data_IF_826888658787
#
_entry.id   IF_826888658787
#
_cell.length_a   1.000
_cell.length_b   1.000
_cell.length_c   1.000
_cell.angle_alpha   90.00
_cell.angle_beta   90.00
_cell.angle_gamma   90.00
#
_symmetry.space_group_name_H-M   'P 1'
#
loop_
_entity.id
_entity.type
_entity.pdbx_description
1 polymer ?
#
# COMPACT_ATOMS: atom_id res chain seq x y z
N UNK A 1 -3.15 -20.67 23.84
CA UNK A 1 -3.51 -20.53 22.18
C UNK A 1 -1.96 -20.11 22.08
N UNK A 2 -1.35 -20.96 21.19
CA UNK A 2 -0.10 -20.24 20.59
C UNK A 2 -0.74 -19.33 19.07
N UNK A 3 -0.47 -18.11 19.56
CA UNK A 3 -0.70 -17.09 19.07
C UNK A 3 0.34 -17.03 17.29
N UNK A 4 0.74 -17.41 16.91
CA UNK A 4 1.11 -17.68 15.83
C UNK A 4 1.93 -19.26 14.93
N UNK A 5 0.87 -19.85 14.55
CA UNK A 5 1.49 -21.53 13.74
C UNK A 5 2.20 -21.55 12.92
N UNK A 6 2.87 -22.33 12.69
CA UNK A 6 3.53 -22.65 11.47
C UNK A 6 2.46 -22.81 10.14
N UNK A 7 1.39 -23.31 10.43
CA UNK A 7 -0.29 -23.42 9.80
C UNK A 7 -0.20 -21.89 8.92
N UNK A 8 -0.22 -21.08 9.58
CA UNK A 8 -0.63 -20.07 8.94
C UNK A 8 0.59 -19.36 7.41
N UNK A 9 1.34 -19.78 7.67
CA UNK A 9 2.36 -20.31 6.13
C UNK A 9 1.35 -20.50 5.61
N UNK A 10 0.43 -21.83 5.58
CA UNK A 10 -0.47 -22.78 4.46
C UNK A 10 -1.09 -22.16 4.02
N UNK A 11 -1.58 -21.23 4.79
CA UNK A 11 -2.56 -20.07 4.02
C UNK A 11 -1.96 -19.30 3.22
N UNK A 12 -1.18 -18.79 3.31
CA UNK A 12 -0.58 -18.09 2.54
C UNK A 12 0.36 -18.17 1.54
N UNK A 13 1.12 -19.90 1.83
CA UNK A 13 1.51 -20.32 -0.19
C UNK A 13 -0.01 -20.47 -0.61
N UNK A 14 -1.05 -21.18 -0.60
CA UNK A 14 -1.82 -21.13 -1.16
C UNK A 14 -2.50 -19.80 -1.87
N UNK A 15 -2.35 -18.57 -1.02
CA UNK A 15 -2.69 -17.81 -1.74
C UNK A 15 -1.55 -17.19 -2.92
N UNK A 16 -0.07 -16.93 -2.10
CA UNK A 16 1.02 -17.17 -3.49
C UNK A 16 0.73 -18.06 -4.44
N UNK A 17 0.52 -19.44 -4.60
CA UNK A 17 -0.06 -20.26 -5.61
C UNK A 17 -0.87 -20.04 -6.52
N UNK A 18 -1.88 -19.09 -5.90
CA UNK A 18 -3.29 -18.68 -7.48
C UNK A 18 -2.97 -17.79 -7.60
N UNK A 19 -1.91 -16.53 -6.69
CA UNK A 19 -1.53 -15.34 -7.35
C UNK A 19 -0.75 -15.72 -8.78
N UNK A 20 0.17 -16.88 -8.70
CA UNK A 20 1.20 -17.25 -9.19
C UNK A 20 0.26 -17.97 -10.98
N UNK A 21 -0.99 -18.11 -10.64
CA UNK A 21 -1.53 -19.02 -11.96
C UNK A 21 -2.29 -18.26 -12.36
N UNK A 22 -2.77 -16.79 -11.86
CA UNK A 22 -3.16 -15.68 -12.44
C UNK A 22 -2.39 -14.49 -12.50
N UNK A 23 -1.46 -13.97 -12.28
CA UNK A 23 -0.12 -12.96 -11.92
C UNK A 23 0.10 -12.04 -13.27
N UNK A 24 -0.31 -13.10 -14.64
CA UNK A 24 -0.03 -12.46 -15.98
C UNK A 24 -1.42 -11.34 -16.21
N UNK A 25 -2.71 -11.76 -15.80
CA UNK A 25 -3.71 -11.14 -16.12
C UNK A 25 -3.59 -9.57 -14.64
N UNK A 26 -3.05 -9.86 -13.62
CA UNK A 26 -3.26 -8.58 -12.69
C UNK A 26 -1.48 -7.62 -12.38
N UNK A 27 -0.29 -7.95 -13.71
CA UNK A 27 0.48 -7.28 -13.85
C UNK A 27 0.43 -6.38 -14.71
N UNK A 28 -0.11 -6.27 -15.87
CA UNK A 28 -0.36 -5.37 -16.67
C UNK A 28 -1.11 -4.11 -15.82
N UNK A 29 -2.30 -4.35 -15.33
CA UNK A 29 -3.21 -3.27 -14.22
C UNK A 29 -2.13 -3.09 -13.23
N UNK A 30 -1.16 -3.34 -12.45
CA UNK A 30 -0.69 -3.02 -11.50
C UNK A 30 0.32 -2.46 -11.61
N UNK A 31 0.96 -2.50 -13.06
CA UNK A 31 2.32 -1.26 -14.22
C UNK A 31 1.46 0.22 -14.37
N UNK A 32 0.39 -0.64 -15.04
CA UNK A 32 -0.27 0.51 -16.34
C UNK A 32 -0.68 1.60 -15.70
N UNK A 33 -1.60 1.57 -14.36
CA UNK A 33 -1.88 2.38 -13.87
C UNK A 33 -1.33 3.38 -12.93
N UNK A 34 -0.55 3.14 -12.24
CA UNK A 34 1.18 3.86 -11.72
C UNK A 34 1.79 4.52 -12.66
N UNK A 35 2.02 4.37 -13.67
CA UNK A 35 2.38 4.61 -14.55
C UNK A 35 2.02 5.79 -15.42
N UNK A 36 0.77 5.29 -15.61
CA UNK A 36 -0.36 6.43 -15.90
C UNK A 36 0.13 7.85 -15.12
N UNK A 37 -0.71 7.29 -13.81
CA UNK A 37 -0.30 8.52 -13.16
C UNK A 37 0.83 9.43 -13.22
N UNK A 38 2.09 8.79 -12.68
CA UNK A 38 3.11 9.16 -12.86
C UNK A 38 3.68 9.93 -13.90
N UNK A 39 3.03 9.58 -15.25
CA UNK A 39 3.12 10.30 -16.59
C UNK A 39 2.31 11.52 -16.59
N UNK A 40 0.88 11.37 -16.76
CA UNK A 40 -0.34 12.90 -16.18
C UNK A 40 0.09 13.21 -15.50
N UNK A 41 0.54 13.21 -14.26
CA UNK A 41 0.85 14.10 -13.14
C UNK A 41 2.49 14.87 -13.26
N UNK A 42 3.13 13.84 -13.63
CA UNK A 42 4.95 13.89 -13.88
C UNK A 42 4.93 14.99 -14.70
N UNK A 43 4.73 14.69 -16.25
CA UNK A 43 4.72 15.28 -17.38
C UNK A 43 3.99 16.26 -17.30
N UNK A 44 2.74 16.00 -17.65
CA UNK A 44 1.41 16.89 -17.34
C UNK A 44 1.32 18.01 -16.44
N UNK A 45 1.49 17.79 -15.27
CA UNK A 45 1.22 18.75 -14.58
C UNK A 45 2.43 19.28 -14.00
N UNK A 46 3.62 18.85 -14.05
CA UNK A 46 5.14 19.16 -13.78
C UNK A 46 5.50 20.20 -14.67
N UNK A 47 4.96 20.28 -15.98
CA UNK A 47 4.95 21.34 -16.85
C UNK A 47 4.33 22.92 -16.51
N UNK A 48 3.16 22.64 -15.78
CA UNK A 48 2.67 24.00 -14.74
C UNK A 48 3.33 24.43 -13.49
N UNK A 49 3.46 23.63 -12.69
CA UNK A 49 4.08 23.22 -11.12
C UNK A 49 5.60 23.41 -11.35
N UNK A 50 6.45 23.69 -12.34
CA UNK A 50 7.96 23.94 -12.29
C UNK A 50 8.56 22.53 -11.42
N UNK A 51 9.08 23.46 -10.09
CA UNK A 51 9.81 22.68 -9.12
C UNK A 51 8.86 23.28 -7.96
N UNK A 52 9.17 21.51 -7.05
CA UNK A 52 8.94 21.34 -5.82
C UNK A 52 10.11 21.19 -4.83
N UNK A 53 9.93 22.13 -3.14
CA UNK A 53 11.25 21.71 -2.60
C UNK A 53 12.38 21.79 -3.39
N UNK A 54 12.90 22.58 -4.62
CA UNK A 54 13.99 22.28 -4.81
C UNK A 54 14.36 21.19 -5.59
N UNK A 55 13.37 20.38 -6.16
CA UNK A 55 13.49 19.08 -6.78
C UNK A 55 12.59 19.39 -8.01
N UNK A 56 12.42 18.59 -8.85
CA UNK A 56 11.52 18.44 -9.91
C UNK A 56 10.53 17.54 -9.55
N UNK A 57 9.30 18.31 -9.84
CA UNK A 57 7.72 17.55 -9.19
C UNK A 57 7.58 16.62 -9.74
N UNK A 58 8.05 15.43 -10.57
CA UNK A 58 7.92 14.09 -10.98
C UNK A 58 9.02 13.52 -9.93
N UNK A 59 10.13 13.55 -9.79
CA UNK A 59 11.15 13.43 -8.23
C UNK A 59 9.81 13.38 -7.00
N UNK A 60 9.38 14.70 -6.81
CA UNK A 60 8.46 14.81 -5.46
C UNK A 60 7.12 13.42 -5.89
N UNK A 61 6.15 13.26 -6.92
CA UNK A 61 4.86 12.19 -6.49
C UNK A 61 5.44 10.86 -6.80
N UNK A 62 6.81 10.93 -6.92
CA UNK A 62 7.73 9.06 -7.51
C UNK A 62 7.34 8.56 -6.32
N UNK A 63 7.96 8.88 -5.20
CA UNK A 63 7.98 8.13 -3.98
C UNK A 63 6.38 8.70 -3.24
N UNK A 64 5.69 9.37 -3.11
CA UNK A 64 4.00 9.48 -3.01
C UNK A 64 3.38 8.43 -3.61
N UNK A 65 3.59 8.00 -4.94
CA UNK A 65 3.07 7.01 -5.88
C UNK A 65 3.57 5.62 -5.19
N UNK A 66 4.48 4.91 -5.11
CA UNK A 66 5.11 3.77 -4.26
C UNK A 66 4.36 3.56 -2.91
N UNK A 67 4.03 4.43 -2.23
CA UNK A 67 3.13 4.10 -1.01
C UNK A 67 2.14 4.45 -1.07
N UNK A 68 1.53 5.14 -1.91
CA UNK A 68 0.28 4.82 -2.42
C UNK A 68 -0.43 3.44 -2.71
N UNK A 69 0.02 3.14 -3.73
CA UNK A 69 -0.03 1.68 -4.67
C UNK A 69 0.48 0.91 -3.77
N UNK A 70 1.09 0.91 -2.50
CA UNK A 70 2.08 -0.02 -1.88
C UNK A 70 0.59 -0.35 -0.89
N UNK A 71 -0.16 0.83 -0.20
CA UNK A 71 -1.62 0.93 0.63
C UNK A 71 -2.81 0.11 -0.19
N UNK A 72 -2.44 0.70 -1.49
CA UNK A 72 -4.00 -0.09 -1.80
C UNK A 72 -4.09 -1.11 -2.28
N UNK A 73 -2.74 -2.43 -2.64
CA UNK A 73 -2.54 -3.57 -2.85
C UNK A 73 -3.43 -4.38 -1.90
N UNK A 74 -2.81 -4.43 -0.59
CA UNK A 74 -3.05 -5.00 1.09
C UNK A 74 -4.70 -4.55 1.27
N UNK A 75 -4.88 -3.25 1.22
CA UNK A 75 -6.31 -2.63 1.21
C UNK A 75 -7.51 -3.42 0.98
N UNK A 76 -7.15 -3.74 -0.93
CA UNK A 76 -8.04 -4.41 -1.92
C UNK A 76 -7.93 -5.90 -1.51
N UNK A 77 -6.71 -6.36 -1.74
CA UNK A 77 -6.23 -8.04 -1.57
C UNK A 77 -6.86 -8.44 0.59
N UNK A 78 -7.37 -7.40 1.14
CA UNK A 78 -7.66 -8.46 2.33
C UNK A 78 -9.16 -7.54 3.20
N UNK A 79 -9.89 -6.78 1.44
CA UNK A 79 -11.12 -6.06 1.78
C UNK A 79 -11.76 -7.29 0.50
N UNK A 80 -11.99 -6.64 -0.47
CA UNK A 80 -13.05 -7.19 -1.36
C UNK A 80 -12.68 -8.91 -1.74
N UNK A 81 -10.82 -9.20 -2.02
CA UNK A 81 -10.32 -10.45 -2.37
C UNK A 81 -10.73 -11.36 -1.36
N UNK A 82 -10.75 -11.26 -0.07
CA UNK A 82 -10.92 -12.21 1.27
C UNK A 82 -12.39 -12.06 1.62
N UNK A 83 -13.55 -11.07 1.49
CA UNK A 83 -14.37 -10.96 1.45
C UNK A 83 -15.34 -11.95 0.67
N UNK A 84 -14.76 -12.05 -0.70
CA UNK A 84 -15.17 -12.59 -2.14
C UNK A 84 -14.73 -14.32 -1.55
N UNK A 85 -13.49 -14.86 -1.10
CA UNK A 85 -13.38 -16.06 -0.49
C UNK A 85 -13.55 -16.44 0.82
N UNK A 86 -14.45 -15.55 1.43
CA UNK A 86 -14.90 -15.87 2.96
C UNK A 86 -16.66 -15.89 2.50
N UNK A 87 -16.86 -15.27 1.72
CA UNK A 87 -18.99 -15.35 1.59
C UNK A 87 -19.22 -16.10 -0.11
N UNK A 88 -18.76 -15.52 -1.01
CA UNK A 88 -19.10 -16.14 -2.55
C UNK A 88 -18.79 -17.44 -2.30
N UNK A 89 -16.95 -17.75 -2.46
CA UNK A 89 -16.26 -19.04 -3.12
C UNK A 89 -16.50 -20.14 -1.83
N UNK A 90 -16.48 -19.65 -0.53
CA UNK A 90 -16.59 -20.77 0.67
C UNK A 90 -15.55 -21.13 0.74
N UNK A 91 -14.02 -20.48 0.36
CA UNK A 91 -12.81 -20.81 0.81
C UNK A 91 -12.51 -20.89 2.07
N UNK A 92 -13.21 -20.00 3.15
CA UNK A 92 -12.70 -20.00 4.67
C UNK A 92 -13.49 -21.48 4.97
N UNK A 93 -14.62 -21.69 4.98
CA UNK A 93 -15.39 -22.87 5.30
C UNK A 93 -14.57 -24.07 4.93
N UNK A 94 -14.18 -24.22 4.06
CA UNK A 94 -13.20 -25.51 3.38
C UNK A 94 -11.95 -25.49 3.92
N UNK A 95 -11.12 -23.80 4.71
CA UNK A 95 -10.27 -24.24 5.30
C UNK A 95 -10.47 -24.68 6.59
N UNK A 96 -11.53 -24.14 7.55
CA UNK A 96 -11.52 -24.34 8.47
C UNK A 96 -12.16 -25.64 9.09
N UNK A 97 -12.51 -26.45 8.13
CA UNK A 97 -12.60 -28.06 8.10
C UNK A 97 -11.13 -28.69 8.21
N UNK A 98 -9.71 -28.07 7.47
CA UNK A 98 -8.78 -28.36 7.83
C UNK A 98 -8.37 -28.55 9.53
N UNK A 99 -7.09 -28.63 9.47
CA UNK A 99 -6.36 -28.20 11.42
C UNK A 99 -6.05 -26.92 11.55
N UNK A 100 -6.57 -26.09 10.81
CA UNK A 100 -5.98 -24.48 10.31
C UNK A 100 -7.41 -23.94 11.19
N UNK A 101 -7.02 -23.04 12.70
CA UNK A 101 -7.91 -22.25 13.06
C UNK A 101 -8.07 -21.37 12.50
N UNK A 102 -8.78 -20.09 13.10
CA UNK A 102 -9.41 -18.79 12.41
C UNK A 102 -8.42 -17.54 11.94
N UNK A 103 -7.31 -17.54 13.38
CA UNK A 103 -6.35 -16.62 13.72
C UNK A 103 -5.62 -17.40 12.99
N UNK A 104 -5.08 -18.48 12.40
CA UNK A 104 -4.06 -18.55 10.98
C UNK A 104 -4.46 -18.30 9.76
N UNK A 105 -5.65 -18.18 9.63
CA UNK A 105 -6.75 -17.75 8.35
C UNK A 105 -6.14 -16.15 8.47
N UNK A 106 -6.35 -15.45 9.59
CA UNK A 106 -6.15 -13.95 9.20
C UNK A 106 -4.65 -13.66 9.17
N UNK A 107 -4.15 -14.28 10.09
CA UNK A 107 -2.56 -14.43 10.15
C UNK A 107 -2.26 -14.53 8.58
N UNK A 108 -2.42 -15.37 8.06
CA UNK A 108 -2.07 -15.95 6.78
C UNK A 108 -2.46 -14.74 5.49
N UNK A 109 -3.47 -14.40 5.46
CA UNK A 109 -4.26 -13.15 4.72
C UNK A 109 -3.72 -12.43 5.04
N UNK A 110 -3.17 -11.68 6.05
CA UNK A 110 -2.31 -10.57 6.26
C UNK A 110 -0.89 -10.37 5.84
N UNK A 111 -0.53 -11.68 5.83
CA UNK A 111 0.91 -11.97 5.20
C UNK A 111 0.69 -11.92 3.60
N UNK A 112 -0.33 -12.53 3.73
CA UNK A 112 -0.41 -12.45 1.75
C UNK A 112 -0.58 -11.39 1.13
N UNK A 113 -1.27 -10.34 2.31
CA UNK A 113 -1.67 -8.74 1.98
C UNK A 113 -0.69 -7.82 1.71
N UNK A 114 0.36 -8.30 3.29
CA UNK A 114 1.48 -7.86 3.57
C UNK A 114 2.62 -7.67 2.06
N UNK A 115 3.05 -9.50 1.76
CA UNK A 115 3.59 -9.29 0.43
C UNK A 115 3.13 -8.70 -0.79
N UNK A 116 1.80 -8.81 -1.15
CA UNK A 116 1.32 -7.83 -2.04
C UNK A 116 1.53 -6.26 -1.64
N UNK A 117 1.30 -5.97 -0.80
CA UNK A 117 1.94 -4.71 -0.81
C UNK A 117 3.69 -4.31 -1.27
N UNK A 118 4.54 -5.34 -0.76
CA UNK A 118 5.73 -5.48 -1.35
C UNK A 118 6.17 -5.75 -2.70
N UNK A 119 5.27 -6.73 -3.23
CA UNK A 119 5.34 -6.68 -4.68
C UNK A 119 5.29 -5.47 -5.71
N UNK A 120 4.22 -4.57 -5.37
CA UNK A 120 3.40 -3.82 -5.80
C UNK A 120 4.72 -2.54 -5.58
N UNK A 121 5.32 -2.30 -4.00
CA UNK A 121 6.34 -1.32 -3.95
C UNK A 121 7.64 -1.64 -4.79
N UNK A 122 8.12 -2.69 -4.92
CA UNK A 122 9.54 -3.32 -6.02
C UNK A 122 9.20 -2.75 -7.15
N UNK A 123 8.24 -3.20 -7.67
CA UNK A 123 7.52 -3.12 -9.19
C UNK A 123 7.93 -1.70 -9.74
N UNK A 124 6.78 -0.44 -9.09
CA UNK A 124 6.81 0.83 -9.05
C UNK A 124 8.24 1.37 -8.79
N UNK A 125 8.57 0.51 -7.91
CA UNK A 125 10.62 1.39 -7.67
C UNK A 125 10.87 0.94 -8.75
N UNK A 126 10.92 -0.05 -9.55
CA UNK A 126 11.86 -0.68 -10.65
C UNK A 126 11.35 0.41 -11.42
N UNK A 127 9.99 0.88 -12.13
CA UNK A 127 9.37 1.84 -12.84
C UNK A 127 10.27 2.84 -12.45
N UNK A 128 10.34 3.61 -11.34
CA UNK A 128 10.71 4.66 -10.78
C UNK A 128 12.33 4.96 -11.02
N UNK A 129 13.48 3.80 -10.61
CA UNK A 129 14.63 4.01 -10.94
C UNK A 129 14.58 3.58 -12.30
N UNK A 130 14.30 3.01 -13.20
CA UNK A 130 14.65 2.90 -14.46
C UNK A 130 14.22 4.23 -15.23
N UNK A 131 13.29 5.37 -14.89
CA UNK A 131 13.24 6.59 -14.98
C UNK A 131 14.23 7.58 -14.96
N UNK A 132 15.24 7.05 -14.00
CA UNK A 132 16.26 7.84 -12.85
C UNK A 132 15.40 8.97 -12.20
N UNK A 133 14.48 8.10 -11.52
CA UNK A 133 14.16 9.15 -10.56
C UNK A 133 14.46 8.83 -8.59
N UNK A 134 15.64 7.86 -8.87
CA UNK A 134 15.93 7.52 -7.54
C UNK A 134 17.39 8.35 -7.25
N UNK A 135 17.80 8.71 -6.41
CA UNK A 135 19.21 9.58 -6.40
C UNK A 135 20.03 8.81 -4.97
N UNK A 136 19.29 7.87 -4.43
CA UNK A 136 19.67 7.84 -3.26
C UNK A 136 20.09 6.56 -2.51
N UNK A 137 21.25 5.23 -2.69
CA UNK A 137 20.90 4.14 -2.33
C UNK A 137 20.27 3.28 -1.56
N UNK A 138 19.72 4.03 0.09
CA UNK A 138 18.48 3.88 0.66
C UNK A 138 17.03 3.35 0.07
N UNK A 139 17.06 3.46 -1.12
CA UNK A 139 15.80 3.05 -1.61
C UNK A 139 15.75 1.49 -1.63
N UNK A 140 16.84 1.11 -1.56
CA UNK A 140 16.69 -0.60 -1.21
C UNK A 140 16.28 -1.24 -0.20
N UNK A 141 15.78 -0.04 0.91
CA UNK A 141 15.20 -0.19 1.94
C UNK A 141 13.66 0.51 1.76
N UNK A 142 13.15 0.33 0.69
CA UNK A 142 11.74 1.17 -0.13
C UNK A 142 11.25 -0.86 0.04
N UNK A 143 11.32 -2.24 0.06
CA UNK A 143 10.58 -3.19 -0.03
C UNK A 143 10.36 -3.22 1.79
N UNK A 144 11.30 -3.10 2.50
CA UNK A 144 11.05 -3.24 3.87
C UNK A 144 9.94 -2.21 4.55
N UNK A 145 10.12 -1.25 3.99
CA UNK A 145 9.16 -0.20 4.50
C UNK A 145 7.97 -0.57 3.92
N UNK A 146 7.62 -0.81 2.86
CA UNK A 146 6.31 -1.29 1.82
C UNK A 146 5.56 -2.51 2.70
N UNK A 147 6.99 -3.92 3.23
CA UNK A 147 6.45 -4.89 4.45
C UNK A 147 5.40 -4.13 5.97
N UNK A 148 5.84 -3.35 6.63
CA UNK A 148 5.51 -2.56 7.80
C UNK A 148 4.26 -1.77 7.36
N UNK A 149 4.22 -1.05 6.24
CA UNK A 149 2.87 -0.46 5.60
C UNK A 149 1.72 -1.20 5.36
N UNK A 150 1.89 -2.49 4.68
CA UNK A 150 1.56 -3.60 4.17
C UNK A 150 1.07 -4.59 5.14
N UNK A 151 1.61 -4.06 6.26
CA UNK A 151 1.33 -5.31 7.92
C UNK A 151 0.11 -4.25 8.60
N UNK A 152 0.32 -2.75 8.35
CA UNK A 152 -0.11 -1.66 8.99
C UNK A 152 -2.04 -1.83 7.88
N UNK A 153 -1.80 -1.75 6.60
CA UNK A 153 -2.57 -1.60 6.35
C UNK A 153 -3.61 -2.84 6.04
N UNK A 154 -3.08 -3.83 5.99
CA UNK A 154 -3.62 -5.25 5.52
C UNK A 154 -4.31 -5.93 6.68
N UNK A 155 -4.13 -5.33 7.99
CA UNK A 155 -4.48 -5.32 9.19
C UNK A 155 -5.75 -4.82 9.86
N UNK A 156 -5.83 -3.53 9.17
CA UNK A 156 -6.64 -2.50 8.89
C UNK A 156 -7.99 -3.39 8.44
N UNK A 157 -7.96 -3.39 7.16
CA UNK A 157 -8.47 -3.81 6.03
C UNK A 157 -9.24 -5.41 6.60
N UNK A 158 -8.02 -6.53 6.87
CA UNK A 158 -9.00 -7.51 8.00
C UNK A 158 -9.56 -7.18 9.04
N UNK A 159 -9.31 -5.85 9.60
CA UNK A 159 -10.56 -6.00 11.05
C UNK A 159 -11.91 -5.31 10.37
N UNK A 160 -11.82 -4.84 9.65
CA UNK A 160 -12.64 -3.90 8.89
C UNK A 160 -13.94 -5.50 8.11
N UNK A 161 -12.71 -5.92 7.40
CA UNK A 161 -13.98 -6.87 6.78
C UNK A 161 -13.98 -8.22 7.55
N UNK A 162 -13.90 -8.20 8.86
CA UNK A 162 -14.64 -8.60 10.01
C UNK A 162 -15.84 -8.23 10.19
N UNK A 163 -16.16 -7.40 10.32
CA UNK A 163 -17.32 -6.19 10.72
C UNK A 163 -18.52 -6.33 10.15
N UNK A 164 -17.62 -6.32 8.33
CA UNK A 164 -18.81 -6.07 7.36
C UNK A 164 -19.93 -7.20 7.11
N UNK A 165 -21.08 -7.24 6.81
CA UNK A 165 -21.82 -7.99 6.41
C UNK A 165 -22.51 -7.89 5.30
N UNK A 166 -22.16 -6.67 3.72
CA UNK A 166 -22.21 -6.59 2.94
C UNK A 166 -21.03 -6.07 2.30
N UNK A 167 -20.36 -7.14 0.92
CA UNK A 167 -19.51 -6.50 0.05
C UNK A 167 -19.61 -4.77 -0.40
N UNK A 168 -21.05 -4.12 -0.18
CA UNK A 168 -20.86 -2.53 -0.34
C UNK A 168 -20.89 -1.65 0.56
N UNK A 169 -20.62 -2.36 1.81
CA UNK A 169 -19.95 -1.50 3.17
C UNK A 169 -18.71 -1.49 2.58
N UNK A 170 -17.90 -1.88 1.98
CA UNK A 170 -16.38 -1.41 1.78
C UNK A 170 -15.96 0.14 1.15
N UNK A 171 -17.26 -0.06 0.14
CA UNK A 171 -17.29 1.86 -0.54
C UNK A 171 -17.25 2.31 0.23
N UNK A 172 -18.04 2.59 2.02
CA UNK A 172 -17.79 3.46 2.65
C UNK A 172 -16.64 3.86 3.27
N UNK A 173 -16.11 2.14 3.08
CA UNK A 173 -14.39 2.23 3.99
C UNK A 173 -13.10 3.30 3.05
N UNK A 174 -13.47 2.55 1.63
CA UNK A 174 -12.32 3.58 0.28
C UNK A 174 -13.12 5.18 0.17
N UNK A 175 -14.29 5.45 0.35
CA UNK A 175 -14.39 6.80 -0.03
C UNK A 175 -14.39 7.59 1.09
N UNK A 176 -14.84 7.24 2.15
CA UNK A 176 -14.21 8.03 3.66
C UNK A 176 -12.72 7.82 4.50
N UNK A 177 -12.45 6.62 4.12
CA UNK A 177 -10.78 6.49 4.55
C UNK A 177 -9.77 6.89 3.48
N UNK A 178 -9.74 5.99 2.72
CA UNK A 178 -8.77 5.47 2.12
C UNK A 178 -8.31 6.61 0.98
N UNK A 179 -9.71 7.09 0.42
CA UNK A 179 -9.46 8.17 -0.59
C UNK A 179 -9.21 9.58 -0.20
N UNK A 180 -9.20 10.04 1.14
CA UNK A 180 -8.96 11.05 1.69
C UNK A 180 -7.66 10.78 2.05
N UNK A 181 -6.94 9.58 2.76
CA UNK A 181 -5.39 9.32 3.02
C UNK A 181 -4.59 9.69 1.63
N UNK A 182 -5.55 8.92 0.62
CA UNK A 182 -4.63 9.41 -0.88
C UNK A 182 -4.09 10.94 -1.13
N UNK A 183 -4.89 11.55 -0.92
CA UNK A 183 -5.16 13.04 -1.47
C UNK A 183 -4.37 13.93 -0.47
N UNK A 184 -4.74 13.40 1.04
CA UNK A 184 -3.88 14.33 2.25
C UNK A 184 -3.11 13.87 2.17
N UNK A 185 -2.59 12.69 1.95
CA UNK A 185 -1.26 11.93 2.54
C UNK A 185 0.41 12.26 2.35
N UNK A 186 0.17 13.72 1.41
CA UNK A 186 1.18 14.25 0.80
C UNK A 186 1.96 13.36 -0.12
N UNK A 187 1.46 12.59 -1.53
CA UNK A 187 1.38 12.03 -2.11
C UNK A 187 1.96 13.32 -3.07
N UNK A 188 0.67 13.76 -3.72
CA UNK A 188 0.70 14.88 -5.06
C UNK A 188 1.63 15.82 -4.54
N UNK A 189 1.43 16.76 -3.27
CA UNK A 189 1.58 18.43 -2.83
C UNK A 189 2.18 18.13 -1.60
N UNK A 190 3.19 18.89 -1.10
CA UNK A 190 3.90 19.01 0.55
C UNK A 190 3.11 19.47 0.78
N UNK A 191 3.21 18.78 2.23
CA UNK A 191 1.75 19.04 3.51
C UNK A 191 1.71 20.98 3.72
N UNK A 192 3.13 21.58 3.36
CA UNK A 192 3.27 22.79 3.87
C UNK A 192 2.01 23.76 2.61
N UNK A 193 1.74 23.10 1.87
CA UNK A 193 1.19 23.63 1.03
C UNK A 193 -0.96 23.48 0.73
N UNK A 194 -0.69 22.66 2.16
CA UNK A 194 -2.49 22.82 2.81
C UNK A 194 -2.57 23.82 3.77
N UNK A 195 -3.91 24.31 4.35
CA UNK A 195 -4.14 25.03 5.34
C UNK A 195 -3.88 24.58 6.44
N UNK A 196 -3.76 25.52 8.10
CA UNK A 196 -3.34 25.06 8.95
C UNK A 196 -4.15 23.47 9.62
N UNK A 197 -5.33 23.62 9.31
CA UNK A 197 -6.00 22.44 10.22
C UNK A 197 -6.11 21.12 9.29
N UNK A 198 -6.02 21.37 7.92
CA UNK A 198 -5.61 20.20 6.90
C UNK A 198 -4.57 19.02 7.48
N UNK A 199 -3.53 20.31 7.68
CA UNK A 199 -2.04 20.00 8.08
C UNK A 199 -2.28 18.82 9.11
N UNK A 200 -2.51 19.57 10.13
CA UNK A 200 -2.86 18.79 11.73
C UNK A 200 -3.98 17.28 11.37
N UNK A 201 -4.66 17.38 10.31
CA UNK A 201 -5.71 16.04 9.74
C UNK A 201 -4.34 14.74 9.60
N UNK A 202 -3.82 15.41 8.23
CA UNK A 202 -2.91 14.46 7.65
C UNK A 202 -1.76 14.16 8.71
N UNK A 203 -1.15 14.59 9.59
CA UNK A 203 -0.66 14.14 10.39
C UNK A 203 -1.68 13.23 11.37
N UNK A 204 -2.64 12.67 11.31
CA UNK A 204 -3.35 11.07 11.79
C UNK A 204 -3.39 10.22 10.99
N UNK A 205 -2.82 10.58 9.58
CA UNK A 205 -3.28 9.61 8.61
C UNK A 205 -1.84 8.62 8.67
N UNK A 206 -2.15 7.75 8.73
CA UNK A 206 -0.50 6.46 8.40
C UNK A 206 -0.14 7.36 7.20
N UNK A 207 -0.96 6.89 5.85
CA UNK A 207 0.03 7.47 4.74
C UNK A 207 0.91 8.53 4.21
N UNK A 208 0.57 9.64 5.05
CA UNK A 208 1.27 10.68 5.48
C UNK A 208 2.84 10.54 6.11
N UNK A 209 2.90 9.48 7.07
CA UNK A 209 4.21 9.01 7.78
C UNK A 209 4.89 8.00 6.96
N UNK A 210 4.22 7.04 6.11
CA UNK A 210 5.12 6.43 5.02
C UNK A 210 5.17 7.24 3.97
N UNK A 211 4.63 8.16 3.19
CA UNK A 211 4.95 8.76 2.00
C UNK A 211 6.48 9.82 2.30
N UNK A 212 6.57 10.25 3.38
CA UNK A 212 7.99 11.03 3.99
C UNK A 212 8.99 10.50 4.45
N UNK A 213 8.72 8.80 4.76
CA UNK A 213 9.56 7.70 5.13
C UNK A 213 9.73 7.25 3.56
N UNK A 214 9.29 7.04 2.71
CA UNK A 214 9.48 6.34 1.13
C UNK A 214 10.20 7.37 0.37
N UNK A 215 9.97 8.91 0.46
CA UNK A 215 10.56 9.97 0.19
C UNK A 215 11.46 10.07 0.54
N UNK A 216 12.18 10.29 1.84
CA UNK A 216 13.56 10.49 2.73
C UNK A 216 14.28 8.55 2.18
N UNK A 217 13.89 7.99 2.11
CA UNK A 217 14.80 6.90 1.34
C UNK A 217 15.11 6.61 -0.42
N UNK A 218 14.14 7.20 -0.76
CA UNK A 218 14.30 7.53 -2.14
C UNK A 218 15.31 8.99 -2.64
N UNK A 219 15.07 9.57 -2.42
CA UNK A 219 16.26 10.83 -2.04
C UNK A 219 17.42 10.91 -1.42
N UNK A 220 17.65 10.60 -0.43
CA UNK A 220 18.69 10.22 0.12
C UNK A 220 18.63 11.31 1.50
N UNK A 221 17.81 11.95 1.43
CA UNK A 221 16.79 13.26 2.35
C UNK A 221 16.30 12.96 3.60
N UNK A 222 16.58 12.91 4.69
CA UNK A 222 16.45 12.70 6.06
C UNK A 222 15.94 13.72 6.96
N UNK A 223 15.09 13.99 7.12
CA UNK A 223 14.44 15.29 8.13
C UNK A 223 14.60 15.23 9.68
N UNK A 224 15.06 15.89 10.25
CA UNK A 224 15.14 15.72 11.70
C UNK A 224 13.84 15.41 12.19
N UNK A 225 12.64 15.86 11.83
CA UNK A 225 11.02 15.23 11.86
C UNK A 225 10.88 13.90 11.64
N UNK A 226 11.72 13.10 10.88
CA UNK A 226 11.60 12.01 10.47
C UNK A 226 11.58 10.64 11.07
N UNK A 227 12.95 11.56 12.32
CA UNK A 227 13.16 10.07 13.15
C UNK A 227 11.72 10.14 14.08
N UNK A 228 10.81 11.24 14.61
CA UNK A 228 9.39 11.62 15.28
C UNK A 228 8.54 10.62 14.04
N UNK A 229 8.79 10.16 12.96
CA UNK A 229 8.17 9.09 12.05
C UNK A 229 8.66 7.41 12.36
N UNK A 230 10.02 7.25 13.13
CA UNK A 230 9.83 5.83 13.24
C UNK A 230 9.56 5.64 14.69
#
# INVERSE_FOLDING_TARGET
MNTFSRRSYRLWQRNRDVFFRVWYSELPGAIAEPLFVLLAMGLGLGGFVGSVNGGSYIQFIAPGIIASYAMFSPTFECTYASYVRMHYQRTYDAIIATPLNVDDVIAGEIFWGTTRAVMTAVVILAVVVAFGLVSSPWALLVPFLAALEGLLFASIAMFYTSLVRSIYTFNYYFTLVVTPMFFFGEVFFPLSSFPPAVQQFAWVVPLTWVSKLMRGLTSGTFYPALWLSL
#
